data_IF_360030257509
#
_entry.id   IF_360030257509
#
_cell.length_a   1.000
_cell.length_b   1.000
_cell.length_c   1.000
_cell.angle_alpha   90.00
_cell.angle_beta   90.00
_cell.angle_gamma   90.00
#
_symmetry.space_group_name_H-M   'P 1'
#
loop_
_entity.id
_entity.type
_entity.pdbx_description
1 polymer ?
#
# COMPACT_ATOMS: atom_id res chain seq x y z
N UNK A 1 5.16 15.65 4.66
CA UNK A 1 5.11 14.82 3.77
C UNK A 1 5.37 14.97 2.28
N UNK A 2 5.18 16.45 1.85
CA UNK A 2 5.18 16.70 0.46
C UNK A 2 7.05 16.60 0.14
N UNK A 3 8.08 17.19 0.97
CA UNK A 3 9.42 16.76 0.75
C UNK A 3 9.89 15.49 1.02
N UNK A 4 9.51 14.40 1.64
CA UNK A 4 9.58 12.50 1.48
C UNK A 4 8.92 12.52 0.42
N UNK A 5 8.15 12.68 0.08
CA UNK A 5 7.12 12.41 -1.77
C UNK A 5 8.63 13.16 -2.33
N UNK A 6 9.04 13.88 -2.31
CA UNK A 6 10.37 14.24 -3.96
C UNK A 6 11.40 13.37 -3.46
N UNK A 7 11.55 13.05 -2.07
CA UNK A 7 12.37 11.95 -2.27
C UNK A 7 12.55 10.46 -2.42
N UNK A 8 11.41 10.24 -3.03
CA UNK A 8 11.04 8.52 -3.49
C UNK A 8 10.08 8.45 -2.84
N UNK A 9 8.82 9.12 -1.60
CA UNK A 9 8.40 7.95 -0.58
C UNK A 9 7.22 8.48 -0.96
N UNK A 10 6.10 7.11 -1.23
CA UNK A 10 5.11 7.22 -1.34
C UNK A 10 4.41 6.76 0.05
N UNK A 11 2.69 6.93 -0.42
CA UNK A 11 2.04 6.90 1.12
C UNK A 11 0.15 6.16 0.61
N UNK A 12 0.13 5.40 1.36
CA UNK A 12 -0.91 4.87 1.20
C UNK A 12 -1.90 4.66 2.25
N UNK A 13 -2.77 5.63 2.94
CA UNK A 13 -3.28 5.52 4.51
C UNK A 13 -4.15 4.68 4.67
N UNK A 14 -4.78 4.21 5.86
CA UNK A 14 -6.09 3.45 6.09
C UNK A 14 -7.03 3.87 5.63
N UNK A 15 -7.02 5.44 5.85
CA UNK A 15 -8.94 5.49 5.37
C UNK A 15 -8.26 5.98 3.94
N UNK A 16 -9.94 5.93 2.88
CA UNK A 16 -9.99 6.54 1.50
C UNK A 16 -9.32 7.69 1.16
N UNK A 17 -8.13 7.83 0.74
CA UNK A 17 -7.78 8.66 -0.10
C UNK A 17 -7.92 9.96 -1.45
N UNK A 18 -9.10 9.02 -1.85
CA UNK A 18 -9.26 9.79 -3.69
C UNK A 18 -9.90 10.84 -3.23
N UNK A 19 -9.17 12.18 -4.18
CA UNK A 19 -10.13 13.33 -4.48
C UNK A 19 -11.80 13.17 -4.78
N UNK A 20 -12.56 12.76 -3.92
CA UNK A 20 -14.09 12.91 -4.44
C UNK A 20 -15.05 13.50 -5.16
N UNK A 21 -14.59 14.83 -5.49
CA UNK A 21 -14.48 15.49 -6.48
C UNK A 21 -13.88 15.22 -8.05
N UNK A 22 -13.19 14.24 -7.66
CA UNK A 22 -12.54 14.02 -9.12
C UNK A 22 -12.99 12.75 -9.71
N UNK A 23 -12.57 12.35 -10.90
CA UNK A 23 -12.70 10.77 -11.86
C UNK A 23 -11.73 10.36 -11.18
N UNK A 24 -11.74 8.84 -11.67
CA UNK A 24 -10.39 8.10 -11.96
C UNK A 24 -9.39 8.87 -12.63
N UNK A 25 -9.50 9.15 -14.31
CA UNK A 25 -8.41 9.80 -14.37
C UNK A 25 -7.72 10.62 -13.75
N UNK A 26 -8.93 12.11 -13.05
CA UNK A 26 -8.28 13.27 -12.89
C UNK A 26 -7.26 13.06 -11.05
N UNK A 27 -7.91 11.77 -10.90
CA UNK A 27 -7.05 11.27 -9.11
C UNK A 27 -5.80 11.16 -9.90
N UNK A 28 -5.48 10.17 -10.57
CA UNK A 28 -3.99 9.97 -11.09
C UNK A 28 -3.23 11.14 -11.60
N UNK A 29 -4.36 12.16 -12.52
CA UNK A 29 -3.66 12.87 -13.11
C UNK A 29 -3.12 14.45 -12.32
N UNK A 30 -4.12 14.45 -10.95
CA UNK A 30 -3.08 15.43 -10.00
C UNK A 30 -2.06 14.98 -9.58
N UNK A 31 -1.42 13.79 -9.65
CA UNK A 31 -0.10 13.82 -8.98
C UNK A 31 0.90 13.55 -10.48
N UNK A 32 0.46 13.22 -11.64
CA UNK A 32 1.39 13.28 -12.66
C UNK A 32 1.61 14.88 -13.25
N UNK A 33 0.37 15.64 -13.27
CA UNK A 33 0.58 17.28 -13.49
C UNK A 33 1.88 17.84 -12.38
N UNK A 34 2.28 17.42 -11.38
CA UNK A 34 3.28 17.89 -10.44
C UNK A 34 4.53 17.04 -10.25
N UNK A 35 4.58 15.96 -11.29
CA UNK A 35 6.30 15.03 -11.46
C UNK A 35 6.48 15.05 -12.82
N UNK A 36 5.65 14.71 -13.54
CA UNK A 36 6.03 15.12 -15.03
C UNK A 36 5.61 16.69 -15.79
N UNK A 37 6.30 17.14 -16.93
CA UNK A 37 6.15 18.27 -17.09
C UNK A 37 5.55 18.57 -18.70
N UNK A 38 5.72 17.45 -19.16
CA UNK A 38 5.17 16.37 -20.11
C UNK A 38 3.99 16.38 -20.87
N UNK A 39 3.03 16.70 -21.52
CA UNK A 39 1.62 16.82 -21.55
C UNK A 39 1.52 15.21 -22.13
N UNK A 40 2.32 15.03 -22.94
CA UNK A 40 2.27 13.51 -23.94
C UNK A 40 2.29 12.27 -23.01
N UNK A 41 3.68 12.68 -22.08
CA UNK A 41 4.53 11.78 -21.53
C UNK A 41 3.67 11.75 -19.99
N UNK A 42 2.80 12.45 -19.65
CA UNK A 42 1.88 12.35 -18.60
C UNK A 42 0.36 11.62 -18.94
N UNK A 43 0.18 11.86 -20.17
CA UNK A 43 -0.79 10.39 -21.55
C UNK A 43 -0.21 9.57 -21.35
N UNK A 44 0.93 9.17 -21.49
CA UNK A 44 1.43 7.79 -21.75
C UNK A 44 1.02 6.73 -20.11
N UNK A 45 2.19 7.73 -19.40
CA UNK A 45 2.03 7.03 -17.68
C UNK A 45 0.40 7.01 -17.28
N UNK A 46 -0.75 7.76 -17.57
CA UNK A 46 -2.12 7.80 -17.39
C UNK A 46 -2.19 6.07 -17.78
N UNK A 47 -2.53 5.90 -18.75
CA UNK A 47 -2.67 4.84 -19.78
C UNK A 47 -2.51 3.62 -19.16
N UNK A 48 -0.68 3.72 -18.87
CA UNK A 48 -0.13 2.22 -18.20
C UNK A 48 -0.40 2.14 -17.03
N UNK A 49 -1.07 3.26 -15.91
CA UNK A 49 -1.18 3.07 -14.59
C UNK A 49 -2.82 2.77 -14.95
N UNK A 50 -3.65 2.95 -15.54
CA UNK A 50 -4.70 2.50 -15.85
C UNK A 50 -4.93 0.62 -16.22
N UNK A 51 -4.10 0.77 -17.36
CA UNK A 51 -3.94 -0.88 -17.82
C UNK A 51 -3.27 -1.92 -16.37
N UNK A 52 -2.14 -1.22 -16.02
CA UNK A 52 -1.78 -2.28 -15.11
C UNK A 52 -2.64 -2.28 -13.68
N UNK A 53 -3.35 -1.21 -13.03
CA UNK A 53 -4.30 -1.58 -12.14
C UNK A 53 -6.05 -2.16 -12.54
N UNK A 54 -5.75 -2.42 -13.80
CA UNK A 54 -7.22 -3.01 -15.06
C UNK A 54 -8.19 -2.02 -14.64
N UNK A 55 -7.90 -0.50 -14.45
CA UNK A 55 -9.07 0.40 -13.93
C UNK A 55 -9.18 1.38 -15.54
N UNK A 56 -9.06 0.59 -16.39
CA UNK A 56 -9.06 1.57 -17.59
C UNK A 56 -11.03 1.93 -18.43
N UNK A 57 -11.53 0.78 -17.70
CA UNK A 57 -13.20 1.07 -18.32
C UNK A 57 -13.88 1.70 -17.27
N UNK A 58 -12.91 2.10 -15.52
CA UNK A 58 -13.56 3.24 -14.88
C UNK A 58 -13.16 4.69 -15.34
N UNK A 59 -12.16 5.36 -16.14
CA UNK A 59 -11.53 6.07 -16.17
C UNK A 59 -12.28 7.73 -16.38
N UNK A 60 -13.76 7.78 -16.57
CA UNK A 60 -14.14 8.86 -16.30
C UNK A 60 -14.99 8.35 -14.99
N UNK A 61 -15.02 7.26 -14.84
CA UNK A 61 -16.39 7.13 -13.41
C UNK A 61 -15.88 8.21 -11.74
N UNK A 62 -17.19 8.45 -11.70
CA UNK A 62 -16.37 9.99 -10.45
C UNK A 62 -16.17 8.97 -9.16
N UNK A 63 -15.18 9.15 -8.61
CA UNK A 63 -14.26 8.43 -7.48
C UNK A 63 -15.08 7.94 -6.18
N UNK A 64 -16.41 8.43 -6.02
CA UNK A 64 -17.80 8.29 -5.24
C UNK A 64 -18.55 7.23 -5.37
N UNK A 65 -18.34 7.09 -6.94
CA UNK A 65 -19.15 5.96 -7.77
C UNK A 65 -18.12 4.49 -7.64
N UNK A 66 -17.10 4.28 -6.92
CA UNK A 66 -16.17 3.19 -6.82
C UNK A 66 -16.49 2.19 -5.72
N UNK A 67 -16.53 1.67 -6.02
CA UNK A 67 -16.68 -0.18 -5.25
C UNK A 67 -15.26 0.50 -4.29
N UNK A 68 -14.71 -0.57 -3.10
CA UNK A 68 -14.12 -0.47 -2.07
C UNK A 68 -12.49 -0.83 -2.54
N UNK A 69 -12.59 -1.69 -3.51
CA UNK A 69 -11.48 -2.37 -4.15
C UNK A 69 -10.98 -1.72 -5.29
N UNK A 70 -12.03 -1.00 -6.02
CA UNK A 70 -11.66 -0.18 -7.16
C UNK A 70 -11.30 1.19 -6.63
N UNK A 71 -11.13 1.98 -5.94
CA UNK A 71 -11.04 2.96 -4.97
C UNK A 71 -9.80 2.78 -4.74
N UNK A 72 -9.52 1.05 -4.31
CA UNK A 72 -7.84 1.11 -3.68
C UNK A 72 -7.05 0.87 -4.61
N UNK A 73 -7.38 0.35 -6.06
CA UNK A 73 -6.79 0.34 -7.07
C UNK A 73 -6.50 1.92 -7.73
N UNK A 74 -7.44 2.63 -7.69
CA UNK A 74 -7.00 3.87 -8.21
C UNK A 74 -6.36 4.56 -6.87
N UNK A 75 -5.94 4.31 -5.89
CA UNK A 75 -5.36 5.11 -5.19
C UNK A 75 -4.03 4.60 -5.01
N UNK A 76 -3.63 3.46 -5.41
CA UNK A 76 -2.22 2.68 -5.75
C UNK A 76 -1.81 3.57 -6.64
N UNK A 77 -2.45 3.05 -8.20
CA UNK A 77 -2.00 4.19 -9.12
C UNK A 77 -1.70 5.47 -9.11
N UNK A 78 -2.67 6.45 -8.42
CA UNK A 78 -2.25 7.67 -7.86
C UNK A 78 -0.60 7.87 -7.17
N UNK A 79 -0.56 6.87 -6.31
CA UNK A 79 0.67 6.74 -5.20
C UNK A 79 2.08 6.34 -5.94
N UNK A 80 1.75 5.49 -7.12
CA UNK A 80 2.70 4.98 -7.96
C UNK A 80 2.76 5.73 -9.59
N UNK A 81 2.10 6.82 -9.27
CA UNK A 81 2.63 8.09 -10.42
C UNK A 81 3.44 9.04 -10.24
N UNK A 82 3.69 8.95 -8.57
CA UNK A 82 4.75 9.86 -8.23
C UNK A 82 6.18 9.11 -8.57
N UNK A 83 6.19 7.58 -9.12
CA UNK A 83 7.43 6.97 -9.11
C UNK A 83 8.22 6.52 -8.12
N UNK A 84 7.69 6.49 -7.14
CA UNK A 84 8.34 6.27 -5.53
C UNK A 84 9.19 4.58 -5.59
N UNK A 85 10.93 4.78 -4.63
CA UNK A 85 11.41 4.41 -4.08
C UNK A 85 10.90 3.36 -2.81
N UNK A 86 10.22 3.89 -2.21
CA UNK A 86 9.27 2.99 -1.81
C UNK A 86 7.87 3.50 -1.18
N UNK A 87 7.22 2.57 -0.74
CA UNK A 87 5.70 3.20 -0.26
C UNK A 87 5.50 2.64 1.25
N UNK A 88 5.04 3.71 2.09
CA UNK A 88 4.33 3.16 3.07
C UNK A 88 2.78 3.14 3.45
N UNK A 89 2.52 1.55 3.53
CA UNK A 89 1.04 1.48 3.55
C UNK A 89 0.62 1.27 5.45
N UNK A 90 -0.01 1.72 5.63
CA UNK A 90 -0.76 2.52 6.88
C UNK A 90 -2.10 1.24 7.20
N UNK A 91 -1.86 0.68 7.59
CA UNK A 91 -3.15 -0.60 8.54
C UNK A 91 -3.23 -0.98 7.12
N UNK A 92 -2.94 -1.70 5.82
CA UNK A 92 -3.56 -1.95 5.09
C UNK A 92 -4.74 -3.40 5.04
N UNK A 93 -4.32 -4.15 6.10
CA UNK A 93 -5.60 -5.05 6.65
C UNK A 93 -6.40 -4.70 7.61
N UNK A 94 -6.30 -3.48 8.13
CA UNK A 94 -7.62 -3.62 9.08
C UNK A 94 -8.93 -3.13 8.35
N UNK A 95 -9.88 -4.34 8.87
CA UNK A 95 -11.29 -4.44 8.67
C UNK A 95 -11.31 -4.76 7.65
N UNK A 96 -10.60 -5.63 6.97
CA UNK A 96 -10.63 -6.65 5.73
C UNK A 96 -11.26 -7.82 5.95
N UNK A 97 -11.91 -8.29 5.04
CA UNK A 97 -12.16 -9.37 4.80
C UNK A 97 -11.08 -10.57 4.49
N UNK A 98 -10.98 -11.96 4.39
CA UNK A 98 -10.13 -12.44 4.30
C UNK A 98 -9.61 -12.95 2.68
N UNK A 99 -10.77 -12.70 2.15
CA UNK A 99 -10.62 -12.50 0.45
C UNK A 99 -9.59 -11.27 0.12
N UNK A 100 -10.07 -10.02 0.64
CA UNK A 100 -9.52 -8.82 0.66
C UNK A 100 -7.45 -9.13 0.85
N UNK A 101 -7.44 -9.84 2.02
CA UNK A 101 -6.20 -10.41 2.58
C UNK A 101 -5.29 -10.69 1.22
N UNK A 102 -5.77 -11.43 0.15
CA UNK A 102 -5.14 -11.56 -1.10
C UNK A 102 -5.15 -11.04 -1.87
N UNK A 103 -5.60 -10.02 -2.10
CA UNK A 103 -5.65 -8.58 -3.12
C UNK A 103 -4.34 -7.52 -2.63
N UNK A 104 -4.40 -7.73 -1.27
CA UNK A 104 -2.87 -7.20 -0.52
C UNK A 104 -1.79 -7.57 -0.33
N UNK A 105 -1.84 -8.71 -0.62
CA UNK A 105 -0.70 -9.72 -0.99
C UNK A 105 -0.43 -9.69 -2.38
N UNK A 106 -1.28 -9.54 -2.96
CA UNK A 106 -0.82 -9.43 -4.34
C UNK A 106 -0.59 -8.30 -4.76
N UNK A 107 -0.67 -7.13 -4.28
CA UNK A 107 -0.17 -5.91 -4.60
C UNK A 107 1.21 -5.90 -3.57
N UNK A 108 1.58 -6.33 -2.56
CA UNK A 108 2.54 -5.96 -2.28
C UNK A 108 3.76 -7.07 -2.96
N UNK A 109 3.19 -7.91 -3.48
CA UNK A 109 4.11 -8.86 -4.73
C UNK A 109 4.60 -7.85 -5.81
N UNK A 110 3.33 -7.28 -6.53
CA UNK A 110 3.62 -6.16 -7.50
C UNK A 110 4.65 -5.46 -7.43
N UNK A 111 4.54 -5.00 -6.27
CA UNK A 111 5.35 -3.52 -6.04
C UNK A 111 6.93 -3.98 -5.61
N UNK A 112 6.71 -5.22 -5.42
CA UNK A 112 8.36 -5.50 -4.98
C UNK A 112 8.95 -6.02 -6.13
N UNK A 113 8.23 -6.73 -7.43
CA UNK A 113 8.26 -7.27 -8.83
C UNK A 113 9.04 -5.65 -9.10
N UNK A 114 8.06 -4.21 -9.09
CA UNK A 114 8.54 -3.02 -9.72
C UNK A 114 10.03 -2.62 -8.95
N UNK A 115 10.97 -3.39 -7.63
CA UNK A 115 12.03 -2.75 -7.46
C UNK A 115 11.57 -1.93 -6.59
N UNK A 116 10.00 -1.79 -5.82
CA UNK A 116 9.57 -0.96 -4.84
C UNK A 116 9.91 -1.52 -3.13
N UNK A 117 10.36 -0.55 -2.31
CA UNK A 117 10.51 -1.36 -1.04
C UNK A 117 8.79 -0.59 -0.61
N UNK A 118 9.06 -2.01 0.02
CA UNK A 118 7.46 -1.83 1.34
C UNK A 118 7.39 -1.77 2.43
N UNK A 119 6.99 -0.77 3.27
CA UNK A 119 6.64 -1.05 4.80
C UNK A 119 5.48 -0.97 4.94
N UNK A 120 4.83 -1.70 5.77
CA UNK A 120 3.66 -1.69 6.40
C UNK A 120 3.44 -1.95 8.07
N UNK A 121 2.85 -1.01 8.64
CA UNK A 121 2.27 -1.12 9.87
C UNK A 121 0.85 -1.49 9.70
N UNK A 122 0.39 -2.86 10.84
CA UNK A 122 -0.39 -3.45 11.23
C UNK A 122 -0.65 -3.76 12.69
N UNK A 123 -1.54 -4.29 13.09
CA UNK A 123 -2.10 -4.37 14.13
C UNK A 123 -2.14 -6.19 13.66
N UNK A 124 -2.80 -6.34 12.64
CA UNK A 124 -3.01 -7.82 12.66
C UNK A 124 -2.02 -8.71 12.04
N UNK A 125 -0.89 -9.11 13.40
CA UNK A 125 0.25 -9.63 13.06
C UNK A 125 0.09 -10.67 12.47
N UNK A 126 -0.87 -12.07 12.25
CA UNK A 126 -0.69 -13.39 11.39
C UNK A 126 -0.78 -12.94 9.88
N UNK A 127 -1.67 -11.94 9.06
CA UNK A 127 -1.82 -11.65 8.08
C UNK A 127 -0.73 -10.85 7.59
N UNK A 128 0.22 -10.45 8.18
CA UNK A 128 1.39 -9.14 8.16
C UNK A 128 2.60 -10.13 7.92
N UNK A 129 2.79 -11.03 8.97
CA UNK A 129 3.65 -11.88 8.73
C UNK A 129 3.66 -13.11 7.44
N UNK A 130 3.07 -13.62 7.17
CA UNK A 130 2.73 -14.30 5.83
C UNK A 130 3.18 -13.43 4.77
N UNK A 131 2.93 -11.77 4.10
CA UNK A 131 3.40 -11.00 3.25
C UNK A 131 5.01 -10.56 3.35
N UNK A 132 5.36 -10.24 4.62
CA UNK A 132 6.44 -9.72 4.73
C UNK A 132 7.95 -10.62 4.97
N UNK A 133 9.48 -9.42 4.41
CA UNK A 133 10.69 -10.79 4.73
C UNK A 133 11.16 -10.04 5.87
N UNK A 134 10.60 -8.79 6.87
CA UNK A 134 11.47 -8.90 7.53
C UNK A 134 10.10 -8.25 8.59
N UNK A 135 10.23 -8.15 10.18
CA UNK A 135 9.68 -7.68 11.21
C UNK A 135 10.23 -6.87 12.27
N UNK A 136 9.50 -5.59 12.28
CA UNK A 136 9.88 -4.85 13.60
C UNK A 136 8.51 -4.96 14.12
N UNK A 137 9.14 -5.38 15.74
CA UNK A 137 8.08 -5.58 16.86
C UNK A 137 8.11 -4.21 17.45
N UNK A 138 7.43 -3.46 17.75
CA UNK A 138 6.71 -2.21 18.66
C UNK A 138 6.35 -2.55 20.03
N UNK A 139 6.69 -2.12 21.17
CA UNK A 139 6.64 -1.97 21.89
C UNK A 139 6.88 -0.64 23.13
N UNK A 140 5.74 -0.36 23.55
CA UNK A 140 6.20 0.98 24.49
C UNK A 140 7.12 2.22 24.15
N UNK A 141 7.03 2.19 22.83
CA UNK A 141 8.04 3.08 21.80
C UNK A 141 9.32 2.50 21.87
N UNK A 142 9.24 1.21 21.77
CA UNK A 142 10.84 0.74 21.76
C UNK A 142 10.79 -0.27 20.66
N UNK A 143 11.98 -0.79 20.20
CA UNK A 143 12.03 -2.35 18.95
C UNK A 143 12.13 -3.39 19.97
N UNK A 144 10.85 -4.03 20.37
CA UNK A 144 11.26 -5.17 21.52
C UNK A 144 12.21 -6.17 20.71
N UNK A 145 11.90 -6.17 19.25
CA UNK A 145 12.32 -7.16 18.29
C UNK A 145 12.32 -7.12 17.09
N UNK A 146 13.75 -7.54 16.45
CA UNK A 146 13.30 -6.96 14.49
C UNK A 146 13.92 -8.68 13.91
N UNK A 147 13.57 -9.17 12.71
CA UNK A 147 14.01 -10.25 12.37
C UNK A 147 12.68 -11.08 10.94
N UNK A 148 13.33 -11.89 10.50
CA UNK A 148 12.16 -12.57 9.91
C UNK A 148 10.56 -13.60 10.32
N UNK A 149 10.00 -13.48 9.66
CA UNK A 149 8.61 -13.84 10.17
C UNK A 149 8.89 -14.97 11.18
N UNK A 150 9.72 -15.94 10.62
CA UNK A 150 10.05 -17.48 12.10
C UNK A 150 10.46 -17.07 13.12
N UNK A 151 11.75 -15.86 12.94
CA UNK A 151 12.42 -15.94 14.50
C UNK A 151 11.42 -14.71 15.25
N UNK A 152 10.41 -13.75 14.16
CA UNK A 152 9.34 -13.24 15.42
C UNK A 152 8.84 -14.15 16.37
N UNK A 153 7.85 -14.52 15.14
CA UNK A 153 7.45 -16.23 15.82
C UNK A 153 7.65 -16.81 17.26
N UNK A 154 9.23 -17.45 16.78
CA UNK A 154 9.76 -17.89 17.81
C UNK A 154 10.18 -17.63 19.38
N UNK A 155 10.05 -15.78 19.01
CA UNK A 155 10.57 -15.34 20.42
C UNK A 155 9.87 -15.06 21.67
N UNK A 156 10.17 -15.65 22.75
CA UNK A 156 9.24 -15.50 23.79
C UNK A 156 8.14 -14.44 23.99
N UNK A 157 9.23 -13.25 24.26
CA UNK A 157 8.48 -12.13 24.74
C UNK A 157 7.33 -11.52 24.09
N UNK A 158 7.62 -11.55 22.32
CA UNK A 158 6.56 -11.39 21.75
C UNK A 158 5.32 -12.42 21.44
N UNK A 159 5.87 -13.69 21.63
CA UNK A 159 4.74 -14.29 22.10
C UNK A 159 3.96 -14.16 22.97
N UNK A 160 4.79 -13.97 24.46
CA UNK A 160 3.51 -13.63 26.11
C UNK A 160 3.00 -12.21 25.50
N UNK A 161 3.44 -10.90 24.67
CA UNK A 161 3.13 -9.39 24.78
C UNK A 161 2.21 -9.25 23.53
N UNK A 162 2.52 -10.40 22.30
CA UNK A 162 1.56 -10.34 21.09
C UNK A 162 0.34 -11.43 20.77
N UNK A 163 1.09 -12.05 20.68
CA UNK A 163 0.72 -13.50 19.89
C UNK A 163 -0.53 -14.40 20.69
N UNK A 164 -0.13 -14.38 21.63
CA UNK A 164 -0.69 -15.20 23.05
C UNK A 164 0.57 -16.36 22.56
N UNK A 165 -0.16 -17.49 23.68
CA UNK A 165 0.63 -19.02 23.80
C UNK A 165 1.03 -20.10 22.88
N UNK A 166 -0.63 -19.89 22.26
CA UNK A 166 -1.15 -20.93 21.00
C UNK A 166 -0.90 -20.08 19.80
N UNK A 167 -0.11 -19.34 19.67
CA UNK A 167 0.39 -18.72 18.12
C UNK A 167 0.86 -19.79 17.44
N UNK A 168 0.47 -19.96 16.15
CA UNK A 168 1.07 -20.68 15.25
C UNK A 168 0.49 -19.94 14.18
N UNK A 169 1.66 -19.79 12.65
CA UNK A 169 1.15 -19.51 11.77
C UNK A 169 0.84 -20.33 10.56
#
# INVERSE_FOLDING_TARGET
>A
MYRRARLGIGYLPQEASVFRGLNVEQNIMSVLEVVEPSADARGMMLDELLAEFGIGHLRRTPALALSGGERRRVEIARALASQPSYILLDEPLAGIDPIAVGEIRDLVGHLKDRGIGVLITDHNVRETLEIIDRAYIMHDGQVLMEGRPEEVVAHEDVRRVYLGERFSL
#
